data_IF_311927861235
#
_entry.id   IF_311927861235
#
_cell.length_a   1.000
_cell.length_b   1.000
_cell.length_c   1.000
_cell.angle_alpha   90.00
_cell.angle_beta   90.00
_cell.angle_gamma   90.00
#
_symmetry.space_group_name_H-M   'P 1'
#
loop_
_entity.id
_entity.type
_entity.pdbx_description
1 polymer ?
#
# COMPACT_ATOMS: atom_id res chain seq x y z
N UNK A 1 -6.71 -16.78 13.34
CA UNK A 1 -7.65 -16.97 12.00
C UNK A 1 -7.74 -15.77 11.34
N UNK A 2 -7.98 -14.47 11.94
CA UNK A 2 -7.48 -13.34 10.65
C UNK A 2 -6.04 -13.12 10.35
N UNK A 3 -4.88 -13.33 11.24
CA UNK A 3 -4.11 -13.74 10.25
C UNK A 3 -3.61 -14.37 8.95
N UNK A 4 -4.41 -15.71 9.07
CA UNK A 4 -4.38 -16.97 8.35
C UNK A 4 -5.38 -16.68 7.20
N UNK A 5 -6.42 -15.54 7.38
CA UNK A 5 -6.94 -15.26 6.32
C UNK A 5 -6.14 -14.28 5.42
N UNK A 6 -5.55 -13.25 6.18
CA UNK A 6 -4.34 -12.26 5.35
C UNK A 6 -3.78 -12.68 4.61
N UNK A 7 -3.37 -13.33 4.87
CA UNK A 7 -2.11 -14.84 4.19
C UNK A 7 -2.72 -15.41 2.96
N UNK A 8 -3.61 -15.60 3.30
CA UNK A 8 -4.42 -16.40 2.39
C UNK A 8 -4.64 -15.32 1.38
N UNK A 9 -5.40 -14.55 1.47
CA UNK A 9 -5.57 -13.34 0.54
C UNK A 9 -4.81 -12.74 -0.32
N UNK A 10 -3.23 -12.86 0.41
CA UNK A 10 -2.25 -12.22 -0.66
C UNK A 10 -1.38 -13.23 -1.29
N UNK A 11 -1.62 -14.83 -0.92
CA UNK A 11 -1.72 -15.60 -1.41
C UNK A 11 -2.03 -15.77 -3.11
N UNK A 12 -3.40 -15.26 -2.85
CA UNK A 12 -4.43 -15.68 -4.00
C UNK A 12 -4.00 -14.15 -4.71
N UNK A 13 -3.37 -13.08 -4.15
CA UNK A 13 -3.23 -12.15 -5.33
C UNK A 13 -2.23 -12.41 -6.34
N UNK A 14 -1.44 -13.00 -5.76
CA UNK A 14 -0.18 -13.25 -6.28
C UNK A 14 -0.13 -14.94 -7.24
N UNK A 15 -0.71 -15.99 -6.97
CA UNK A 15 -0.73 -17.16 -7.72
C UNK A 15 -2.31 -17.10 -8.77
N UNK A 16 -3.34 -16.16 -9.00
CA UNK A 16 -4.48 -16.28 -9.00
C UNK A 16 -4.26 -15.27 -10.16
N UNK A 17 -3.77 -14.40 -9.98
CA UNK A 17 -4.08 -13.08 -10.47
C UNK A 17 -2.67 -12.50 -11.43
N UNK A 18 -2.05 -12.83 -10.99
CA UNK A 18 -0.72 -12.20 -11.34
C UNK A 18 -0.27 -10.95 -11.62
N UNK A 19 -0.60 -10.07 -10.61
CA UNK A 19 -0.74 -8.19 -10.23
C UNK A 19 0.85 -7.49 -10.18
N UNK A 20 1.31 -8.30 -11.03
CA UNK A 20 3.17 -7.47 -11.21
C UNK A 20 2.47 -6.20 -11.67
N UNK A 21 1.63 -5.11 -11.54
CA UNK A 21 1.36 -3.68 -11.66
C UNK A 21 1.32 -3.45 -10.53
N UNK A 22 0.66 -4.04 -9.40
CA UNK A 22 0.13 -3.67 -8.05
C UNK A 22 1.47 -3.18 -7.07
N UNK A 23 1.70 -2.27 -6.74
CA UNK A 23 2.49 -1.63 -5.73
C UNK A 23 1.82 -1.67 -4.51
N UNK A 24 2.55 -2.37 -3.00
CA UNK A 24 1.85 -1.67 -2.12
C UNK A 24 3.26 -0.39 -1.85
N UNK A 25 2.14 0.45 -0.99
CA UNK A 25 3.56 1.52 -0.30
C UNK A 25 3.33 1.41 1.57
N UNK A 26 3.70 0.73 1.87
CA UNK A 26 3.68 1.00 4.14
C UNK A 26 4.94 1.80 4.17
N UNK A 27 3.65 2.52 5.02
CA UNK A 27 4.28 3.76 5.57
C UNK A 27 4.79 3.01 6.86
N UNK A 28 5.70 2.55 7.37
CA UNK A 28 6.88 2.27 8.04
C UNK A 28 7.09 3.42 9.82
N UNK A 29 6.40 4.09 10.28
CA UNK A 29 6.65 4.62 11.54
C UNK A 29 6.91 4.37 12.85
N UNK A 30 6.30 3.25 12.84
CA UNK A 30 7.15 2.33 13.99
C UNK A 30 6.17 2.79 15.28
N UNK A 31 5.24 3.87 14.84
CA UNK A 31 4.06 4.11 16.43
C UNK A 31 2.86 3.87 16.01
N UNK A 32 1.86 3.97 16.93
CA UNK A 32 0.82 3.58 17.34
C UNK A 32 0.01 4.90 18.24
N UNK A 33 -0.68 5.40 18.44
CA UNK A 33 -1.15 6.84 19.14
C UNK A 33 -0.45 6.83 20.67
N UNK A 34 -0.33 5.86 21.55
CA UNK A 34 0.24 5.97 22.69
C UNK A 34 1.68 5.20 22.83
N UNK A 35 2.53 4.62 22.01
CA UNK A 35 3.48 3.82 21.79
C UNK A 35 3.84 3.43 20.55
N UNK A 36 5.09 2.02 20.43
CA UNK A 36 5.57 1.83 19.59
C UNK A 36 4.50 0.63 18.88
N UNK A 37 4.31 -0.01 17.49
CA UNK A 37 3.71 -0.96 17.48
C UNK A 37 3.97 -1.92 17.79
N UNK A 38 5.74 -2.63 17.64
CA UNK A 38 6.16 -3.26 18.68
C UNK A 38 7.75 -2.80 19.05
N UNK A 39 7.54 -2.79 20.82
CA UNK A 39 8.39 -2.21 21.25
C UNK A 39 9.89 -2.36 21.37
N UNK A 40 9.95 -4.20 21.56
CA UNK A 40 10.71 -4.90 21.66
C UNK A 40 11.43 -6.01 20.29
N UNK A 41 10.58 -5.71 19.25
CA UNK A 41 10.86 -6.13 18.32
C UNK A 41 10.68 -5.72 16.60
N UNK A 42 11.14 -5.65 15.60
CA UNK A 42 11.23 -4.81 14.27
C UNK A 42 10.07 -5.67 13.55
N UNK A 43 8.83 -4.58 13.28
CA UNK A 43 7.78 -4.64 12.21
C UNK A 43 8.42 -4.66 11.11
N UNK A 44 9.42 -3.71 10.81
CA UNK A 44 9.33 -3.87 9.22
C UNK A 44 10.50 -4.87 8.98
N UNK A 45 11.10 -6.02 9.55
CA UNK A 45 11.83 -7.05 9.64
C UNK A 45 10.60 -8.13 9.76
N UNK A 46 9.56 -7.86 10.18
CA UNK A 46 7.95 -9.30 10.32
C UNK A 46 7.43 -8.87 9.29
N UNK A 47 7.42 -7.80 9.03
CA UNK A 47 6.91 -7.27 7.47
C UNK A 47 7.26 -7.96 5.93
N UNK A 48 8.23 -7.54 5.89
CA UNK A 48 9.15 -8.23 5.25
C UNK A 48 8.92 -9.90 5.20
N UNK A 49 9.39 -9.95 6.03
CA UNK A 49 9.09 -11.77 6.29
C UNK A 49 7.85 -12.27 5.84
N UNK A 50 6.41 -11.44 6.04
CA UNK A 50 5.11 -11.65 5.97
C UNK A 50 5.15 -11.79 4.41
N UNK A 51 5.66 -10.29 3.41
CA UNK A 51 5.78 -10.67 2.47
C UNK A 51 5.90 -11.25 1.21
N UNK A 52 7.59 -11.58 1.97
CA UNK A 52 8.52 -12.68 0.86
C UNK A 52 7.87 -14.09 1.08
N UNK A 53 6.92 -14.45 2.42
CA UNK A 53 6.38 -15.33 2.36
C UNK A 53 4.95 -15.82 1.72
N UNK A 54 4.94 -14.52 1.06
CA UNK A 54 3.64 -14.85 0.35
C UNK A 54 3.75 -14.31 -0.93
N UNK A 55 5.24 -14.49 -1.20
CA UNK A 55 5.60 -14.50 -2.82
C UNK A 55 5.71 -13.06 -3.10
N UNK A 56 5.94 -11.82 -2.53
CA UNK A 56 5.65 -10.52 -3.08
C UNK A 56 7.02 -10.31 -3.08
N UNK A 57 7.79 -9.49 -4.47
CA UNK A 57 8.68 -8.20 -4.10
C UNK A 57 8.55 -7.65 -2.86
N UNK A 58 10.07 -7.58 -1.88
CA UNK A 58 9.77 -6.57 -1.38
C UNK A 58 11.34 -5.61 -1.39
N UNK A 59 10.56 -4.69 -1.07
CA UNK A 59 11.62 -3.36 -1.53
C UNK A 59 11.94 -2.26 -0.25
N UNK A 60 12.63 -3.03 0.88
CA UNK A 60 12.74 -1.89 2.00
C UNK A 60 13.68 0.01 1.78
N UNK A 61 13.39 0.32 2.12
CA UNK A 61 13.59 1.96 1.85
C UNK A 61 13.75 2.88 3.71
N UNK A 62 14.94 2.05 4.05
CA UNK A 62 15.20 2.25 5.44
C UNK A 62 15.83 3.63 6.04
N UNK A 63 16.96 3.90 5.19
CA UNK A 63 18.05 4.52 5.35
C UNK A 63 17.92 5.52 4.07
N UNK A 64 18.16 6.73 4.74
CA UNK A 64 18.26 7.72 3.52
C UNK A 64 19.84 8.07 3.21
N UNK A 65 20.35 8.48 1.91
CA UNK A 65 21.50 8.61 1.73
C UNK A 65 22.49 9.26 2.56
N UNK A 66 22.25 9.90 3.78
CA UNK A 66 23.30 10.23 4.48
C UNK A 66 24.17 9.06 5.10
N UNK A 67 23.15 8.11 5.07
CA UNK A 67 24.23 6.67 5.75
C UNK A 67 24.60 6.12 4.62
N UNK A 68 24.87 6.15 3.47
CA UNK A 68 25.52 5.52 2.33
C UNK A 68 26.93 5.32 2.62
N UNK A 69 27.45 6.67 2.87
CA UNK A 69 28.67 6.52 3.70
C UNK A 69 29.29 6.20 4.55
N UNK A 70 28.52 5.51 5.54
CA UNK A 70 28.39 5.06 7.03
C UNK A 70 28.53 3.62 6.85
N UNK A 71 27.49 3.33 5.35
CA UNK A 71 27.27 1.74 5.47
C UNK A 71 29.02 1.41 4.22
N UNK A 72 28.97 2.54 3.31
CA UNK A 72 30.44 1.58 2.54
C UNK A 72 31.69 1.93 3.79
N UNK A 73 31.89 2.21 4.88
CA UNK A 73 32.94 2.26 5.49
C UNK A 73 32.87 1.17 6.55
N UNK A 74 31.28 0.60 6.67
CA UNK A 74 31.43 -0.26 7.24
C UNK A 74 31.56 -1.78 6.78
N UNK A 75 32.92 -2.13 6.13
CA UNK A 75 33.57 -3.49 6.01
C UNK A 75 33.46 -4.44 6.81
N UNK A 76 32.87 -4.39 8.28
CA UNK A 76 33.24 -5.88 8.77
C UNK A 76 31.53 -6.06 9.12
N UNK A 77 30.58 -4.61 8.59
CA UNK A 77 29.36 -5.39 8.64
C UNK A 77 28.77 -4.84 10.73
N UNK A 78 29.42 -3.99 10.81
CA UNK A 78 29.11 -3.89 12.90
C UNK A 78 27.88 -2.88 12.88
N UNK A 79 27.65 -1.89 12.33
CA UNK A 79 26.61 -0.47 12.02
C UNK A 79 25.32 -1.71 11.40
N UNK A 80 25.57 -2.41 10.39
CA UNK A 80 24.43 -3.18 9.70
C UNK A 80 24.43 -4.18 10.96
N UNK A 81 24.97 -4.94 11.88
CA UNK A 81 24.89 -5.51 13.29
C UNK A 81 23.82 -4.67 13.84
N UNK A 82 24.05 -3.59 14.39
CA UNK A 82 23.72 -2.74 15.04
C UNK A 82 22.06 -1.97 14.92
N UNK A 83 22.15 -1.91 13.02
CA UNK A 83 20.96 -1.69 12.76
C UNK A 83 19.80 -2.81 13.08
N UNK A 84 20.50 -3.97 12.63
CA UNK A 84 19.55 -5.05 12.78
C UNK A 84 19.10 -5.89 14.24
N UNK A 85 19.64 -5.49 15.31
CA UNK A 85 19.53 -6.06 17.21
C UNK A 85 19.22 -4.60 17.51
N UNK A 86 18.64 -3.45 16.82
CA UNK A 86 18.13 -2.44 17.39
C UNK A 86 16.75 -2.47 17.51
N UNK A 87 15.80 -2.68 18.85
CA UNK A 87 14.24 -2.53 18.27
C UNK A 87 13.79 -1.78 17.96
N UNK A 88 12.37 -1.55 17.67
CA UNK A 88 11.86 0.02 17.15
C UNK A 88 11.43 0.57 18.34
N UNK A 89 11.20 0.13 19.68
CA UNK A 89 11.14 0.67 20.79
C UNK A 89 12.44 2.18 20.75
N UNK A 90 14.05 1.29 20.86
CA UNK A 90 14.60 2.07 20.51
C UNK A 90 14.78 3.38 19.47
N UNK A 91 14.53 2.92 17.88
CA UNK A 91 14.65 3.52 16.95
C UNK A 91 13.71 4.72 17.25
N UNK A 92 12.38 4.91 17.57
CA UNK A 92 11.62 6.23 18.23
C UNK A 92 12.39 7.05 19.27
N UNK A 93 12.85 6.58 19.80
CA UNK A 93 13.69 7.27 21.14
C UNK A 93 14.75 7.76 20.79
N UNK A 94 15.24 7.04 19.65
CA UNK A 94 16.61 7.72 19.34
C UNK A 94 16.49 9.64 18.09
N UNK A 95 14.97 8.71 17.82
CA UNK A 95 14.62 10.41 16.99
C UNK A 95 13.88 11.38 18.32
N UNK A 96 13.34 10.68 18.99
CA UNK A 96 12.75 12.00 20.29
C UNK A 96 13.44 12.34 20.81
N UNK A 97 15.08 12.44 21.04
CA UNK A 97 16.51 12.74 21.42
C UNK A 97 17.16 13.20 20.74
N UNK A 98 18.24 13.93 21.51
CA UNK A 98 19.35 14.40 20.05
C UNK A 98 20.34 14.14 19.66
N UNK A 99 21.55 14.01 18.89
CA UNK A 99 22.26 13.75 18.19
C UNK A 99 23.56 13.37 19.26
N UNK A 100 23.98 13.55 20.59
CA UNK A 100 24.47 13.33 21.32
C UNK A 100 23.98 12.11 22.21
N UNK A 101 22.35 11.79 22.36
CA UNK A 101 22.02 10.46 22.57
C UNK A 101 22.43 9.58 22.00
N UNK A 102 22.01 10.06 20.46
CA UNK A 102 22.16 9.05 19.07
C UNK A 102 23.82 8.43 19.23
N UNK A 103 24.38 9.54 19.42
CA UNK A 103 25.91 8.77 19.21
C UNK A 103 26.22 7.93 20.39
N UNK A 104 26.01 8.18 21.61
CA UNK A 104 26.36 6.98 22.63
C UNK A 104 25.57 5.91 22.55
N UNK A 105 23.78 5.77 22.88
CA UNK A 105 23.14 4.85 22.74
C UNK A 105 22.88 3.99 21.22
N UNK A 106 23.18 4.70 20.28
CA UNK A 106 23.06 4.09 18.66
C UNK A 106 24.55 3.74 18.59
N UNK A 107 25.19 4.09 18.27
CA UNK A 107 26.83 4.14 17.74
C UNK A 107 27.59 3.42 18.58
N UNK A 108 27.68 4.13 19.58
CA UNK A 108 28.46 3.54 21.43
C UNK A 108 28.02 2.41 21.85
N UNK A 109 27.57 1.22 21.07
CA UNK A 109 27.31 -0.02 20.85
C UNK A 109 28.23 -0.69 20.66
N UNK A 110 28.94 -0.49 19.65
CA UNK A 110 29.88 -1.14 19.17
C UNK A 110 31.39 -0.22 18.89
N UNK A 111 32.24 -0.38 19.06
CA UNK A 111 33.78 0.60 19.14
C UNK A 111 33.47 0.69 17.74
N UNK A 112 33.30 0.07 16.66
CA UNK A 112 33.63 0.10 15.08
C UNK A 112 32.68 1.43 14.54
N UNK A 113 31.50 1.30 15.05
CA UNK A 113 30.41 2.16 14.89
C UNK A 113 30.85 3.47 15.28
N UNK A 114 31.24 3.04 16.54
CA UNK A 114 31.60 4.83 17.34
C UNK A 114 32.62 5.40 16.22
N UNK A 115 33.54 5.08 15.78
CA UNK A 115 34.33 5.50 14.53
C UNK A 115 33.67 5.97 13.68
N UNK A 116 33.17 4.94 12.90
CA UNK A 116 32.23 5.60 12.12
C UNK A 116 31.51 6.92 11.91
N UNK A 117 31.44 7.60 13.12
CA UNK A 117 31.21 8.97 13.91
C UNK A 117 32.23 9.90 14.14
N UNK A 118 33.19 9.31 14.67
CA UNK A 118 33.98 10.50 15.27
C UNK A 118 34.31 11.88 15.42
N UNK A 119 34.26 12.14 13.62
CA UNK A 119 34.33 13.18 13.04
C UNK A 119 33.05 13.54 12.61
N UNK A 120 31.83 13.55 12.88
CA UNK A 120 30.27 14.09 12.46
C UNK A 120 30.30 14.70 13.86
N UNK A 121 29.14 16.14 13.91
CA UNK A 121 28.69 16.38 14.93
C UNK A 121 28.02 15.63 15.34
N UNK A 122 27.35 16.28 16.41
CA UNK A 122 25.92 15.46 17.19
C UNK A 122 24.72 15.93 15.96
N UNK A 123 24.42 16.96 15.66
CA UNK A 123 23.68 17.63 14.55
C UNK A 123 23.36 17.19 13.60
N UNK A 124 25.04 16.44 12.76
CA UNK A 124 24.99 15.60 11.36
C UNK A 124 24.11 14.68 11.62
N UNK A 125 24.96 13.86 13.28
CA UNK A 125 24.26 12.89 13.08
C UNK A 125 22.88 12.48 13.40
N UNK A 126 22.16 13.64 14.10
CA UNK A 126 20.59 13.64 14.45
C UNK A 126 20.05 13.94 13.21
N UNK A 127 20.40 15.02 12.13
CA UNK A 127 20.27 15.08 10.97
C UNK A 127 20.02 13.87 9.59
N UNK A 128 20.82 12.67 9.90
CA UNK A 128 20.72 11.48 9.56
C UNK A 128 19.39 10.99 9.19
N UNK A 129 18.59 10.99 8.07
CA UNK A 129 17.51 10.38 7.98
C UNK A 129 17.13 9.25 7.76
N UNK A 130 15.79 8.97 7.57
CA UNK A 130 14.98 7.45 7.34
C UNK A 130 15.11 7.82 6.06
N UNK A 131 14.85 6.60 5.57
CA UNK A 131 15.06 6.39 4.07
C UNK A 131 13.39 6.95 3.17
N UNK A 132 12.59 6.71 4.00
CA UNK A 132 11.31 7.38 3.70
C UNK A 132 10.54 8.95 3.52
N UNK A 133 12.01 9.37 4.06
CA UNK A 133 11.67 10.93 3.99
C UNK A 133 13.03 11.10 2.88
N UNK A 134 13.84 10.48 2.26
CA UNK A 134 14.50 10.71 0.99
C UNK A 134 13.97 10.54 -0.14
N UNK A 135 13.84 12.05 -0.74
CA UNK A 135 12.86 11.67 -2.38
C UNK A 135 13.67 10.51 -2.73
N UNK A 136 14.99 10.56 -2.87
CA UNK A 136 15.96 9.53 -4.27
C UNK A 136 15.71 8.24 -3.74
N UNK A 137 15.92 7.95 -2.81
CA UNK A 137 15.42 6.70 -2.58
C UNK A 137 14.36 5.94 -2.28
N UNK A 138 12.96 7.08 -2.37
CA UNK A 138 11.79 6.53 -2.90
C UNK A 138 11.64 6.60 -4.09
N UNK A 139 12.15 7.24 -5.08
CA UNK A 139 12.09 7.62 -6.49
C UNK A 139 12.70 6.58 -6.91
N UNK A 140 14.04 5.55 -6.30
CA UNK A 140 14.72 4.40 -6.56
C UNK A 140 14.11 3.44 -6.74
N UNK A 141 13.05 3.20 -5.39
CA UNK A 141 12.14 2.21 -4.99
C UNK A 141 10.66 2.34 -5.66
N UNK A 142 10.14 3.14 -6.35
CA UNK A 142 9.51 3.18 -7.20
C UNK A 142 10.23 3.02 -8.40
N UNK A 143 10.90 2.50 -9.52
CA UNK A 143 11.78 2.63 -10.35
C UNK A 143 11.98 1.33 -10.56
N UNK A 144 12.47 0.43 -9.29
CA UNK A 144 12.51 -0.63 -9.27
C UNK A 144 10.88 -1.55 -8.98
N UNK A 145 9.98 -0.91 -8.39
CA UNK A 145 8.60 -1.86 -8.67
C UNK A 145 8.21 -2.04 -9.88
N UNK A 146 8.38 -0.70 -10.84
CA UNK A 146 8.59 -0.57 -12.25
C UNK A 146 8.93 -1.74 -13.21
N UNK A 147 10.44 -2.20 -12.74
CA UNK A 147 11.04 -3.08 -13.57
C UNK A 147 10.78 -4.48 -13.19
N UNK A 148 9.66 -4.53 -11.92
CA UNK A 148 9.01 -5.68 -11.95
C UNK A 148 8.02 -6.45 -12.87
N UNK A 149 7.24 -5.38 -13.73
CA UNK A 149 6.00 -5.96 -14.39
C UNK A 149 6.93 -7.16 -15.43
N UNK A 150 6.14 -8.38 -15.81
CA UNK A 150 6.09 -8.82 -16.36
C UNK A 150 6.32 -10.48 -15.59
N UNK A 151 6.93 -10.09 -14.24
CA UNK A 151 7.12 -11.07 -13.43
C UNK A 151 6.07 -12.12 -12.40
N UNK A 152 4.88 -11.64 -12.68
CA UNK A 152 4.02 -11.96 -12.01
C UNK A 152 3.73 -12.11 -10.63
N UNK A 153 4.56 -11.57 -10.08
CA UNK A 153 5.04 -10.77 -8.86
C UNK A 153 4.10 -9.02 -8.17
N UNK A 154 3.65 -9.21 -7.19
CA UNK A 154 3.18 -7.64 -6.80
C UNK A 154 4.19 -7.24 -6.39
N UNK A 155 4.67 -6.24 -5.85
CA UNK A 155 5.36 -5.26 -4.95
C UNK A 155 5.33 -4.62 -3.84
N UNK A 156 5.77 -4.74 -2.64
CA UNK A 156 5.51 -3.81 -1.80
C UNK A 156 6.77 -2.95 -1.41
N UNK A 157 6.73 -1.88 -0.67
CA UNK A 157 7.84 -0.90 -0.22
C UNK A 157 7.73 -0.93 0.72
N UNK A 158 8.48 -1.24 1.66
CA UNK A 158 8.06 -1.00 3.09
C UNK A 158 9.27 0.50 3.30
N UNK A 159 8.84 1.86 3.51
CA UNK A 159 8.98 2.96 3.55
C UNK A 159 9.32 3.18 5.29
N UNK A 160 10.84 3.66 5.71
CA UNK A 160 11.17 4.12 7.24
C UNK A 160 10.18 5.04 7.16
N UNK A 161 9.35 5.54 7.62
CA UNK A 161 9.19 6.91 8.46
C UNK A 161 9.55 7.40 10.07
N UNK A 162 9.06 8.85 10.00
CA UNK A 162 9.36 9.20 11.47
C UNK A 162 7.88 10.28 11.46
N UNK A 163 7.32 9.88 12.33
CA UNK A 163 5.64 10.49 12.94
C UNK A 163 5.88 12.09 13.05
N UNK A 164 5.16 13.41 13.01
CA UNK A 164 5.25 14.08 12.61
C UNK A 164 7.13 14.92 12.23
N UNK A 165 7.48 13.84 10.81
CA UNK A 165 8.67 14.15 10.21
C UNK A 165 8.59 15.87 9.26
N UNK A 166 9.65 16.87 9.77
CA UNK A 166 9.26 18.12 9.25
C UNK A 166 9.00 19.35 10.19
N UNK A 167 8.62 18.94 11.88
CA UNK A 167 7.61 19.63 12.42
C UNK A 167 8.59 20.19 13.46
N UNK A 168 9.51 19.40 13.34
CA UNK A 168 10.78 19.86 14.36
C UNK A 168 10.90 19.17 15.61
N UNK A 169 12.25 19.27 16.57
CA UNK A 169 12.41 18.57 17.68
C UNK A 169 10.78 18.31 18.37
N UNK A 170 10.13 19.38 19.09
CA UNK A 170 9.05 19.38 19.73
C UNK A 170 8.24 18.15 19.33
N UNK A 171 8.21 17.42 17.70
CA UNK A 171 7.09 16.73 17.15
C UNK A 171 7.39 15.59 16.83
N UNK A 172 8.96 15.25 15.98
CA UNK A 172 9.44 14.63 15.41
C UNK A 172 9.69 13.25 16.64
N UNK A 173 9.09 12.33 16.21
CA UNK A 173 9.04 10.58 17.06
C UNK A 173 8.20 10.43 18.25
N UNK A 174 7.54 11.82 18.51
CA UNK A 174 6.72 11.65 19.69
C UNK A 174 5.29 11.13 19.88
N UNK A 175 5.06 10.51 20.86
CA UNK A 175 4.01 9.76 21.23
C UNK A 175 2.84 10.89 21.18
N UNK A 176 3.01 12.05 21.74
CA UNK A 176 1.93 13.08 21.74
C UNK A 176 1.59 13.95 20.55
N UNK A 177 2.74 13.91 19.60
CA UNK A 177 2.21 14.82 18.39
C UNK A 177 0.65 14.19 17.98
N UNK A 178 0.27 12.77 18.08
CA UNK A 178 -1.11 12.72 17.44
C UNK A 178 -2.14 13.58 18.67
N UNK A 179 -1.96 13.94 19.79
CA UNK A 179 -3.23 14.98 20.02
C UNK A 179 -2.64 15.96 20.11
N UNK A 180 -1.36 16.72 19.61
CA UNK A 180 -1.02 17.81 19.15
C UNK A 180 -1.93 18.87 18.42
N UNK A 181 -2.48 19.33 18.85
CA UNK A 181 -3.51 20.29 18.08
C UNK A 181 -2.99 21.73 17.40
N UNK A 182 -1.82 22.50 18.34
CA UNK A 182 -1.69 23.65 17.81
C UNK A 182 -0.11 23.12 17.99
N UNK A 183 0.55 24.10 16.98
CA UNK A 183 1.95 24.55 16.97
C UNK A 183 2.15 25.80 17.57
N UNK A 184 3.26 25.67 18.43
CA UNK A 184 3.66 27.19 19.24
C UNK A 184 3.77 28.29 17.97
N UNK A 185 3.83 29.63 18.30
CA UNK A 185 4.60 30.46 17.54
C UNK A 185 6.03 30.44 16.63
N UNK A 186 6.55 29.58 17.92
CA UNK A 186 8.20 29.94 17.81
C UNK A 186 8.41 28.41 16.67
N UNK A 187 7.66 27.35 16.84
CA UNK A 187 7.61 25.87 16.24
C UNK A 187 6.89 26.37 14.33
N UNK A 188 6.00 27.20 14.15
CA UNK A 188 5.50 27.84 13.25
C UNK A 188 6.56 29.12 11.99
N UNK A 189 7.21 29.61 12.93
CA UNK A 189 8.19 30.31 12.18
C UNK A 189 9.53 28.82 12.12
N UNK A 190 10.03 28.50 12.91
CA UNK A 190 10.93 27.21 12.69
C UNK A 190 10.18 26.05 11.68
N UNK A 191 8.54 26.04 10.96
CA UNK A 191 8.62 25.07 10.44
C UNK A 191 8.42 26.10 8.62
N UNK A 192 8.40 27.06 8.95
CA UNK A 192 8.57 28.31 8.05
C UNK A 192 9.73 28.11 7.10
N UNK A 193 10.76 28.47 8.12
CA UNK A 193 12.29 28.81 7.47
C UNK A 193 12.66 27.70 7.31
N UNK A 194 12.41 26.25 7.83
CA UNK A 194 13.01 25.13 7.49
C UNK A 194 12.49 24.91 5.96
N UNK A 195 11.17 25.57 5.94
CA UNK A 195 10.56 25.01 4.49
C UNK A 195 10.80 26.06 3.68
N UNK A 196 11.15 27.36 4.02
CA UNK A 196 11.46 28.30 2.81
C UNK A 196 10.19 29.11 2.41
N UNK A 197 9.21 28.79 2.90
CA UNK A 197 8.08 29.54 2.68
C UNK A 197 8.15 31.09 2.98
N UNK A 198 7.75 32.10 2.61
CA UNK A 198 8.07 33.56 2.16
C UNK A 198 7.23 34.35 2.59
N UNK A 199 7.22 33.46 4.63
CA UNK A 199 6.03 34.50 5.14
C UNK A 199 7.26 35.50 6.16
N UNK A 200 6.99 36.59 6.42
CA UNK A 200 7.36 37.42 7.52
C UNK A 200 6.96 37.01 8.79
N UNK A 201 7.38 37.11 10.28
CA UNK A 201 7.43 36.97 11.26
C UNK A 201 6.15 37.86 11.80
N UNK A 202 5.75 39.28 11.18
CA UNK A 202 4.81 39.89 11.71
C UNK A 202 3.53 39.14 11.35
N UNK A 203 3.40 38.62 9.78
CA UNK A 203 2.34 38.06 9.19
C UNK A 203 1.87 36.41 10.27
N UNK A 204 2.94 35.90 10.91
CA UNK A 204 2.81 34.50 11.63
C UNK A 204 2.31 35.06 13.07
N UNK A 205 2.73 36.09 13.44
CA UNK A 205 2.69 36.80 14.91
C UNK A 205 0.80 37.33 14.96
N UNK A 206 0.84 37.61 13.90
CA UNK A 206 -0.72 38.67 13.40
C UNK A 206 -1.78 37.55 13.67
N UNK A 207 -1.90 36.13 13.48
CA UNK A 207 -2.58 34.90 14.03
C UNK A 207 -2.26 34.10 14.01
N UNK A 208 -1.47 33.07 15.06
CA UNK A 208 -0.36 31.70 14.84
C UNK A 208 -1.46 30.49 14.88
N UNK A 209 -3.10 30.77 14.91
CA UNK A 209 -3.52 29.86 14.70
C UNK A 209 -4.37 29.90 13.52
N UNK A 210 -4.13 30.75 12.59
CA UNK A 210 -4.54 30.91 11.03
C UNK A 210 -3.58 31.39 10.50
N UNK A 211 -2.38 30.77 10.21
CA UNK A 211 -1.49 31.13 9.45
C UNK A 211 -1.56 31.65 7.58
N UNK A 212 -1.20 32.36 6.94
CA UNK A 212 -1.49 32.53 5.78
C UNK A 212 -1.62 31.50 4.77
N UNK A 213 -2.24 31.26 3.58
CA UNK A 213 -2.21 29.95 2.68
C UNK A 213 -1.00 30.79 1.84
N UNK A 214 -0.04 29.70 1.39
CA UNK A 214 1.11 29.70 0.81
C UNK A 214 0.73 29.01 -0.60
N UNK A 215 0.94 29.61 -1.66
CA UNK A 215 0.99 28.90 -2.87
C UNK A 215 2.28 29.87 -4.01
N UNK A 216 2.89 29.07 -4.56
CA UNK A 216 3.93 29.75 -5.04
C UNK A 216 3.54 29.96 -6.49
N UNK A 217 2.63 30.52 -7.03
CA UNK A 217 1.99 30.57 -8.09
C UNK A 217 2.20 29.70 -9.19
N UNK A 218 1.36 29.85 -10.35
CA UNK A 218 1.12 29.05 -11.40
C UNK A 218 2.41 29.13 -12.38
N UNK A 219 3.30 30.36 -12.49
CA UNK A 219 4.40 30.70 -13.23
C UNK A 219 5.48 30.47 -12.33
N UNK A 220 5.83 29.48 -11.18
CA UNK A 220 6.49 28.87 -10.53
C UNK A 220 7.07 27.81 -11.13
N UNK A 221 8.52 27.31 -10.55
CA UNK A 221 9.01 26.53 -11.93
C UNK A 221 8.36 25.09 -11.40
N UNK A 222 8.04 25.36 -10.11
CA UNK A 222 7.99 24.00 -9.47
C UNK A 222 5.91 23.71 -10.03
N UNK A 223 5.62 24.86 -10.30
CA UNK A 223 3.87 24.72 -10.55
C UNK A 223 4.36 24.10 -12.18
N UNK A 224 5.22 24.98 -13.22
CA UNK A 224 5.11 24.61 -14.45
C UNK A 224 5.84 22.89 -14.62
N UNK A 225 6.85 22.70 -13.93
CA UNK A 225 7.13 21.48 -13.75
C UNK A 225 6.21 20.17 -13.39
N UNK A 226 5.54 20.17 -12.44
CA UNK A 226 4.39 19.49 -12.12
C UNK A 226 3.20 19.50 -13.23
N UNK A 227 2.71 20.38 -13.98
CA UNK A 227 1.43 20.68 -14.89
C UNK A 227 2.35 20.11 -16.25
N UNK A 228 3.57 20.15 -16.37
CA UNK A 228 3.85 19.37 -17.61
C UNK A 228 4.01 17.74 -17.51
N UNK A 229 4.56 17.54 -16.39
CA UNK A 229 4.25 16.23 -15.71
C UNK A 229 3.02 15.56 -15.94
N UNK A 230 1.98 16.50 -15.71
CA UNK A 230 0.07 16.12 -15.44
C UNK A 230 0.31 16.11 -16.72
N UNK A 231 0.55 17.03 -18.12
CA UNK A 231 -0.03 16.55 -18.81
C UNK A 231 0.02 15.62 -19.78
N UNK A 232 1.52 15.33 -19.62
CA UNK A 232 2.42 14.06 -20.32
C UNK A 232 1.69 12.70 -19.89
N UNK A 233 0.98 12.58 -18.61
CA UNK A 233 0.25 11.23 -18.27
C UNK A 233 -1.15 11.89 -18.64
N UNK A 234 -1.56 12.73 -19.59
CA UNK A 234 -3.16 12.51 -19.75
C UNK A 234 -3.85 13.78 -19.19
N UNK A 235 -3.37 14.30 -18.05
CA UNK A 235 -4.32 15.53 -17.61
C UNK A 235 -4.25 15.25 -16.04
N UNK A 236 -5.84 15.32 -15.28
CA UNK A 236 -4.87 15.85 -13.84
C UNK A 236 -6.38 14.24 -13.33
N UNK A 237 -6.19 13.52 -12.53
CA UNK A 237 -7.40 12.15 -12.36
C UNK A 237 -8.24 12.75 -10.96
N UNK A 238 -9.51 12.28 -10.83
CA UNK A 238 -9.75 11.71 -11.44
C UNK A 238 -10.65 12.72 -12.70
N UNK A 239 -10.99 12.26 -14.05
CA UNK A 239 -11.65 13.18 -15.02
C UNK A 239 -12.94 12.72 -15.07
N UNK A 240 -14.13 13.19 -15.02
CA UNK A 240 -15.06 12.57 -15.00
C UNK A 240 -15.70 12.39 -16.87
N UNK A 241 -15.57 11.72 -17.14
CA UNK A 241 -16.15 11.27 -18.71
C UNK A 241 -17.96 11.00 -18.36
N UNK A 242 -18.17 12.15 -19.52
CA UNK A 242 -19.55 11.90 -20.02
C UNK A 242 -19.86 11.34 -21.32
N UNK A 243 -19.19 10.67 -21.95
CA UNK A 243 -19.38 9.51 -23.09
C UNK A 243 -18.96 8.28 -23.16
N UNK A 244 -20.53 8.09 -22.25
CA UNK A 244 -20.43 6.35 -22.36
C UNK A 244 -21.94 6.18 -23.34
N UNK A 245 -22.28 4.81 -23.84
CA UNK A 245 -22.95 4.08 -24.52
C UNK A 245 -24.00 4.02 -23.49
N UNK A 246 -25.43 3.84 -23.63
CA UNK A 246 -26.43 2.97 -22.11
C UNK A 246 -26.27 2.31 -22.85
N UNK A 247 -26.19 1.17 -21.58
CA UNK A 247 -26.65 -0.28 -21.68
C UNK A 247 -28.28 -0.54 -21.52
N UNK A 248 -28.44 -1.28 -22.60
CA UNK A 248 -29.89 -1.75 -22.77
C UNK A 248 -30.30 -2.60 -21.58
N UNK A 249 -30.95 -2.68 -20.96
CA UNK A 249 -31.68 -3.70 -20.13
C UNK A 249 -32.40 -4.89 -20.43
N UNK A 250 -32.18 -5.75 -20.08
CA UNK A 250 -32.69 -6.81 -20.61
C UNK A 250 -33.72 -7.16 -21.20
N UNK A 251 -34.52 -7.10 -22.03
CA UNK A 251 -36.12 -7.51 -22.37
C UNK A 251 -36.34 -8.40 -21.25
N UNK A 252 -37.88 -8.18 -20.95
CA UNK A 252 -38.60 -9.03 -19.37
C UNK A 252 -39.02 -10.59 -20.33
N UNK A 253 -39.19 -10.60 -21.44
CA UNK A 253 -39.68 -12.00 -21.89
C UNK A 253 -38.24 -12.90 -21.42
N UNK A 254 -36.83 -12.22 -21.91
CA UNK A 254 -35.80 -12.95 -21.13
C UNK A 254 -36.04 -13.86 -19.84
N UNK A 255 -36.51 -12.90 -18.69
CA UNK A 255 -36.63 -13.11 -17.50
C UNK A 255 -37.82 -14.18 -17.29
N UNK A 256 -38.22 -14.94 -18.47
CA UNK A 256 -39.39 -15.24 -18.42
C UNK A 256 -39.96 -16.57 -16.93
N UNK A 257 -38.51 -17.53 -17.15
CA UNK A 257 -38.26 -18.45 -16.23
C UNK A 257 -38.97 -18.25 -15.26
N UNK A 258 -37.93 -17.09 -14.27
CA UNK A 258 -38.06 -16.07 -12.85
C UNK A 258 -39.11 -15.52 -12.99
N UNK A 259 -40.52 -14.78 -13.89
CA UNK A 259 -41.35 -14.21 -13.51
C UNK A 259 -42.81 -14.91 -13.71
N UNK A 260 -42.73 -15.90 -13.56
CA UNK A 260 -43.76 -16.81 -13.93
C UNK A 260 -43.94 -17.83 -12.84
N UNK A 261 -42.73 -17.40 -11.72
CA UNK A 261 -42.96 -17.88 -10.46
C UNK A 261 -42.47 -19.55 -10.49
N UNK A 262 -42.18 -20.05 -9.17
CA UNK A 262 -42.30 -21.81 -9.02
C UNK A 262 -43.12 -22.33 -9.25
N UNK A 263 -44.69 -22.04 -9.34
CA UNK A 263 -45.72 -22.75 -9.43
C UNK A 263 -45.70 -23.34 -7.82
N UNK A 264 -46.11 -24.99 -7.67
CA UNK A 264 -46.38 -25.49 -6.23
C UNK A 264 -44.55 -25.82 -6.07
N UNK A 265 -43.65 -25.47 -6.31
CA UNK A 265 -42.13 -26.45 -6.74
C UNK A 265 -41.64 -24.68 -5.04
N UNK A 266 -41.67 -25.47 -3.86
CA UNK A 266 -40.27 -24.56 -2.91
C UNK A 266 -39.09 -24.39 -3.75
N UNK A 267 -38.69 -22.89 -3.37
CA UNK A 267 -37.48 -21.96 -4.42
C UNK A 267 -36.70 -21.33 -3.67
N UNK A 268 -35.74 -21.84 -2.94
CA UNK A 268 -34.65 -20.44 -2.62
C UNK A 268 -34.32 -19.22 -3.08
N UNK A 269 -34.70 -18.15 -2.83
CA UNK A 269 -34.60 -17.10 -3.32
C UNK A 269 -32.99 -16.58 -3.57
N UNK A 270 -32.07 -17.28 -3.14
CA UNK A 270 -30.55 -17.44 -3.97
C UNK A 270 -30.79 -18.50 -4.98
N UNK A 271 -31.45 -19.57 -5.90
CA UNK A 271 -31.76 -20.22 -6.55
C UNK A 271 -32.60 -19.31 -7.82
N UNK A 272 -33.42 -18.19 -7.15
CA UNK A 272 -34.10 -17.74 -8.31
C UNK A 272 -33.56 -16.31 -8.95
N UNK A 273 -31.80 -15.62 -7.80
CA UNK A 273 -31.15 -14.99 -7.93
C UNK A 273 -30.42 -15.73 -9.20
N UNK A 274 -29.48 -16.69 -9.25
CA UNK A 274 -28.58 -17.26 -9.98
C UNK A 274 -29.49 -17.72 -11.37
N UNK A 275 -30.68 -17.91 -11.74
CA UNK A 275 -31.45 -18.29 -12.48
C UNK A 275 -31.40 -16.69 -13.28
N UNK A 276 -31.68 -15.64 -12.83
CA UNK A 276 -31.93 -14.54 -13.25
C UNK A 276 -30.43 -14.33 -13.76
N UNK A 277 -29.68 -14.04 -12.91
CA UNK A 277 -27.97 -13.50 -13.16
C UNK A 277 -27.94 -14.88 -14.47
N UNK A 278 -27.86 -15.63 -14.84
CA UNK A 278 -27.43 -16.59 -16.05
C UNK A 278 -28.55 -16.03 -17.03
N UNK A 279 -29.33 -15.31 -16.98
CA UNK A 279 -29.97 -14.79 -18.24
C UNK A 279 -29.33 -13.52 -18.28
N UNK A 280 -29.17 -12.93 -17.71
CA UNK A 280 -28.26 -11.58 -17.93
C UNK A 280 -27.17 -11.50 -18.54
N UNK A 281 -26.18 -12.39 -18.17
CA UNK A 281 -24.90 -13.16 -18.53
C UNK A 281 -25.23 -13.65 -19.95
N UNK A 282 -25.85 -14.07 -20.66
CA UNK A 282 -26.23 -14.52 -21.85
C UNK A 282 -26.75 -13.35 -22.64
N UNK A 283 -26.92 -12.01 -22.38
CA UNK A 283 -26.53 -10.72 -22.84
C UNK A 283 -24.91 -10.24 -23.08
N UNK A 284 -24.81 -10.91 -24.51
CA UNK A 284 -22.93 -10.11 -24.74
C UNK A 284 -22.74 -9.00 -24.43
N UNK A 285 -23.21 -7.79 -24.30
CA UNK A 285 -22.79 -6.86 -23.70
C UNK A 285 -23.08 -6.41 -22.37
N UNK A 286 -24.39 -6.58 -21.56
CA UNK A 286 -24.40 -6.61 -20.53
C UNK A 286 -23.68 -7.87 -19.38
N UNK A 287 -23.47 -9.28 -19.59
CA UNK A 287 -22.92 -10.38 -19.15
C UNK A 287 -21.43 -9.99 -19.40
N UNK A 288 -20.61 -9.21 -20.22
CA UNK A 288 -19.73 -9.08 -19.92
C UNK A 288 -19.35 -8.07 -18.95
N UNK A 289 -19.99 -7.35 -18.80
CA UNK A 289 -19.73 -5.91 -17.60
C UNK A 289 -20.40 -6.69 -15.62
N UNK A 290 -20.60 -8.30 -15.96
CA UNK A 290 -21.01 -8.50 -14.92
C UNK A 290 -19.82 -9.74 -13.97
N UNK A 291 -19.37 -9.52 -13.12
CA UNK A 291 -18.07 -10.26 -12.77
C UNK A 291 -18.66 -11.26 -11.67
N UNK A 292 -19.24 -12.18 -11.35
CA UNK A 292 -19.45 -12.70 -9.93
C UNK A 292 -18.34 -13.28 -9.34
N UNK A 293 -18.60 -12.38 -8.02
CA UNK A 293 -17.48 -13.11 -6.96
C UNK A 293 -17.82 -14.00 -6.33
N UNK A 294 -17.37 -15.36 -6.02
CA UNK A 294 -17.29 -16.34 -5.03
C UNK A 294 -16.48 -16.69 -4.25
N UNK A 295 -16.75 -17.26 -2.80
CA UNK A 295 -15.86 -17.27 -1.71
C UNK A 295 -15.53 -19.09 -2.37
N UNK A 296 -16.06 -19.55 -2.31
CA UNK A 296 -15.88 -21.49 -2.69
C UNK A 296 -17.44 -22.10 -2.68
N UNK A 297 -18.40 -21.62 -2.75
CA UNK A 297 -19.39 -22.64 -2.20
C UNK A 297 -20.45 -22.11 -3.38
N UNK A 298 -20.13 -21.48 -4.99
CA UNK A 298 -20.71 -22.01 -6.08
C UNK A 298 -21.84 -23.13 -5.78
N UNK A 299 -21.38 -24.49 -5.67
CA UNK A 299 -21.89 -25.58 -5.56
C UNK A 299 -23.58 -25.24 -4.59
N UNK A 300 -23.02 -25.11 -3.40
CA UNK A 300 -23.89 -24.91 -2.38
C UNK A 300 -25.12 -23.68 -2.85
N UNK A 301 -24.70 -23.25 -3.70
CA UNK A 301 -25.97 -22.04 -4.03
C UNK A 301 -26.56 -22.05 -5.11
N UNK A 302 -25.77 -23.44 -6.08
CA UNK A 302 -26.50 -23.38 -8.03
C UNK A 302 -25.54 -22.70 -8.52
N UNK A 303 -24.38 -22.15 -8.32
CA UNK A 303 -23.76 -21.40 -9.15
C UNK A 303 -22.75 -22.40 -10.00
N UNK A 304 -22.78 -23.88 -9.63
CA UNK A 304 -21.87 -24.34 -10.49
C UNK A 304 -22.51 -24.82 -11.77
N UNK A 305 -23.64 -24.64 -11.93
CA UNK A 305 -24.45 -24.10 -13.51
C UNK A 305 -23.78 -22.92 -14.03
N UNK A 306 -23.20 -22.18 -14.10
CA UNK A 306 -22.49 -21.21 -14.60
C UNK A 306 -20.78 -21.59 -14.98
N UNK A 307 -19.94 -22.76 -14.24
CA UNK A 307 -18.95 -22.94 -14.65
C UNK A 307 -18.31 -23.13 -15.83
N UNK A 308 -19.48 -24.56 -16.98
CA UNK A 308 -19.28 -24.51 -17.77
C UNK A 308 -19.06 -22.73 -19.58
N UNK A 309 -20.13 -22.26 -18.85
CA UNK A 309 -20.21 -21.40 -19.92
C UNK A 309 -19.80 -20.15 -19.88
N UNK A 310 -19.41 -19.79 -18.24
CA UNK A 310 -18.65 -18.66 -17.73
C UNK A 310 -17.78 -18.68 -17.43
N UNK A 311 -16.59 -19.81 -16.77
CA UNK A 311 -15.61 -20.46 -16.74
C UNK A 311 -15.08 -19.38 -15.14
N UNK A 312 -14.12 -19.86 -14.23
CA UNK A 312 -13.61 -18.99 -13.20
C UNK A 312 -12.32 -18.17 -13.76
N UNK A 313 -11.87 -16.98 -13.66
CA UNK A 313 -10.91 -16.19 -14.25
C UNK A 313 -9.53 -16.82 -14.24
N UNK A 314 -8.85 -17.22 -14.74
CA UNK A 314 -7.80 -17.82 -14.21
C UNK A 314 -6.31 -17.37 -15.53
N UNK A 315 -5.40 -16.21 -15.21
CA UNK A 315 -4.59 -15.68 -15.76
C UNK A 315 -3.58 -17.06 -16.50
N UNK A 316 -3.73 -17.90 -15.76
CA UNK A 316 -2.87 -19.25 -16.59
C UNK A 316 -3.32 -20.33 -17.59
N UNK A 317 -4.86 -19.91 -17.50
CA UNK A 317 -6.11 -21.16 -17.64
C UNK A 317 -5.87 -22.18 -16.94
N UNK A 318 -6.56 -23.37 -17.32
CA UNK A 318 -6.52 -24.62 -16.73
C UNK A 318 -5.29 -25.12 -17.04
N UNK A 319 -4.35 -25.73 -16.31
CA UNK A 319 -2.94 -26.84 -16.87
C UNK A 319 -3.34 -27.65 -16.33
N UNK A 320 -4.03 -28.32 -15.32
CA UNK A 320 -5.03 -30.15 -14.95
C UNK A 320 -6.09 -30.07 -15.11
N UNK A 321 -6.01 -31.28 -15.27
CA UNK A 321 -7.28 -32.09 -15.18
C UNK A 321 -8.63 -32.18 -13.82
N UNK A 322 -9.36 -31.40 -14.07
CA UNK A 322 -10.57 -31.36 -12.82
C UNK A 322 -10.51 -32.39 -12.46
N UNK A 323 -11.05 -33.22 -10.99
CA UNK A 323 -11.32 -33.98 -10.71
C UNK A 323 -12.99 -34.44 -11.22
N UNK A 324 -13.44 -33.56 -11.49
CA UNK A 324 -14.83 -33.83 -11.98
C UNK A 324 -14.81 -33.59 -13.44
N UNK A 325 -14.24 -33.69 -14.07
CA UNK A 325 -14.21 -33.33 -15.26
C UNK A 325 -15.13 -34.58 -16.66
N UNK A 326 -15.59 -35.25 -15.70
CA UNK A 326 -16.15 -36.19 -16.65
C UNK A 326 -18.00 -35.51 -16.45
N UNK A 327 -17.94 -34.68 -15.24
CA UNK A 327 -19.45 -34.06 -15.21
C UNK A 327 -19.94 -33.14 -15.83
N UNK A 328 -21.04 -32.99 -16.12
CA UNK A 328 -21.30 -31.75 -17.25
C UNK A 328 -21.23 -30.59 -16.59
N UNK A 329 -21.26 -30.04 -15.35
CA UNK A 329 -21.34 -29.44 -14.44
C UNK A 329 -19.39 -28.92 -13.81
N UNK A 330 -18.93 -29.47 -14.47
CA UNK A 330 -17.48 -29.29 -14.13
C UNK A 330 -16.78 -28.11 -13.59
N UNK A 331 -16.00 -28.09 -12.61
CA UNK A 331 -15.15 -26.67 -12.84
C UNK A 331 -13.89 -26.40 -14.20
N UNK A 332 -14.26 -25.09 -13.94
CA UNK A 332 -13.74 -24.59 -15.28
C UNK A 332 -12.95 -23.54 -15.33
N UNK A 333 -11.53 -23.28 -15.17
CA UNK A 333 -10.93 -22.37 -15.49
C UNK A 333 -10.37 -21.50 -16.94
N UNK A 334 -10.09 -20.86 -16.72
CA UNK A 334 -9.38 -19.97 -18.15
C UNK A 334 -9.64 -18.55 -18.33
N UNK A 335 -8.40 -18.21 -19.24
CA UNK A 335 -8.08 -16.65 -19.39
C UNK A 335 -9.09 -15.56 -19.44
N UNK A 336 -10.27 -16.47 -20.28
CA UNK A 336 -11.54 -15.37 -20.56
C UNK A 336 -12.78 -15.81 -19.86
N UNK A 337 -12.73 -16.25 -18.68
CA UNK A 337 -12.90 -16.80 -17.66
C UNK A 337 -14.13 -15.61 -16.78
N UNK A 338 -15.08 -15.19 -16.69
CA UNK A 338 -15.35 -14.16 -15.92
C UNK A 338 -15.92 -14.24 -14.14
N UNK A 339 -16.04 -15.32 -13.77
CA UNK A 339 -16.10 -16.00 -12.06
C UNK A 339 -14.91 -15.43 -11.79
N UNK A 340 -14.65 -14.39 -10.49
CA UNK A 340 -13.76 -14.49 -9.70
C UNK A 340 -13.70 -15.52 -8.32
N UNK A 341 -12.53 -16.27 -8.15
CA UNK A 341 -12.84 -17.32 -7.07
C UNK A 341 -11.60 -16.69 -6.43
N UNK A 342 -12.42 -16.56 -4.75
CA UNK A 342 -11.45 -15.52 -4.18
C UNK A 342 -10.87 -16.74 -2.65
N UNK A 343 -11.52 -18.04 -2.61
CA UNK A 343 -11.20 -18.51 -1.65
C UNK A 343 -12.11 -17.81 -0.36
N UNK A 344 -12.31 -18.64 0.89
CA UNK A 344 -13.12 -18.46 1.75
C UNK A 344 -11.49 -17.13 2.80
N UNK A 345 -12.14 -16.00 3.12
CA UNK A 345 -11.89 -14.91 3.46
C UNK A 345 -12.46 -14.25 4.21
N UNK A 346 -13.20 -14.41 5.57
CA UNK A 346 -13.80 -13.62 6.59
C UNK A 346 -13.15 -12.29 6.57
N UNK A 347 -12.10 -11.48 5.74
CA UNK A 347 -11.58 -10.30 6.22
C UNK A 347 -12.50 -9.62 4.97
#
# INVERSE_FOLDING_TARGET
LHYIARRQRQMCIRDSYELDNLTFVVNCNLQRLDGPVRGNTQIIQELESFFRGAGWEVIKVIWGRGWDKLLEKDTEGALVNVMNTTSDGDYQTFKANDGAYVREHFFGRDERTAKLVEDMSDDEIWALRRGGHDYRKVYAAYARALENKGTGKPTVILAHTIKGYGLGHNFEGRNATHQMKKLTLDDLKRFRDKQEIPFSDAELEKDPYLPPYYHPGKDSPEIKYMLERRKELGGFLPERREDFTPLEAPALDKLRSVRKGSGKQEVATTMALVRTFKEIMRNKELGKRVVPIIPDEARTFGMDSWFPTMKIWNPRGQNYVPVDHDLMLSYREATDGHILHEGISEA
#
